data_IF_910480962546
#
_entry.id   IF_910480962546
#
_cell.length_a   1.000
_cell.length_b   1.000
_cell.length_c   1.000
_cell.angle_alpha   90.00
_cell.angle_beta   90.00
_cell.angle_gamma   90.00
#
_symmetry.space_group_name_H-M   'P 1'
#
loop_
_entity.id
_entity.type
_entity.pdbx_description
1 polymer ?
#
# COMPACT_ATOMS: atom_id res chain seq x y z
N UNK A 1 -32.16 -48.13 20.29
CA UNK A 1 -32.95 -46.97 20.51
C UNK A 1 -31.93 -45.90 21.47
N UNK A 2 -31.26 -45.48 21.55
CA UNK A 2 -30.29 -44.34 21.58
C UNK A 2 -30.00 -43.04 20.82
N UNK A 3 -30.49 -41.90 21.21
CA UNK A 3 -31.16 -40.62 20.72
C UNK A 3 -30.25 -40.23 19.87
N UNK A 4 -30.13 -39.87 18.60
CA UNK A 4 -29.11 -38.98 17.71
C UNK A 4 -28.82 -37.68 18.93
N UNK A 5 -27.03 -37.26 18.92
CA UNK A 5 -26.96 -36.43 19.26
C UNK A 5 -27.30 -35.21 18.52
N UNK A 6 -28.11 -34.07 19.34
CA UNK A 6 -28.03 -32.98 18.56
C UNK A 6 -27.85 -31.61 18.49
N UNK A 7 -27.30 -30.86 17.43
CA UNK A 7 -25.79 -30.20 16.62
C UNK A 7 -26.46 -28.88 18.15
N UNK A 8 -25.84 -28.50 19.29
CA UNK A 8 -25.79 -27.87 19.62
C UNK A 8 -24.32 -27.54 20.40
N UNK A 9 -23.67 -26.88 19.44
CA UNK A 9 -22.40 -26.04 19.61
C UNK A 9 -22.47 -25.18 18.34
N UNK A 10 -22.85 -24.52 18.40
CA UNK A 10 -22.20 -23.15 17.30
C UNK A 10 -21.72 -22.69 18.23
N UNK A 11 -20.33 -22.40 17.94
CA UNK A 11 -19.22 -21.13 18.48
C UNK A 11 -19.66 -20.26 18.44
N UNK A 12 -20.76 -19.82 19.36
CA UNK A 12 -20.97 -17.98 18.75
C UNK A 12 -19.67 -17.40 19.02
N UNK A 13 -19.14 -17.05 17.75
CA UNK A 13 -17.90 -15.86 17.58
C UNK A 13 -18.51 -14.72 18.16
N UNK A 14 -18.28 -14.48 19.55
CA UNK A 14 -18.66 -13.61 19.99
C UNK A 14 -17.60 -12.60 19.59
N UNK A 15 -17.50 -11.63 18.14
CA UNK A 15 -16.64 -10.56 17.79
C UNK A 15 -15.55 -9.67 18.70
N UNK A 16 -14.75 -9.94 19.21
CA UNK A 16 -13.82 -8.94 19.74
C UNK A 16 -13.96 -7.76 19.31
N UNK A 17 -14.57 -7.16 18.07
CA UNK A 17 -15.06 -5.75 17.76
C UNK A 17 -15.77 -4.68 18.67
N UNK A 18 -14.88 -3.86 19.02
CA UNK A 18 -16.04 -2.37 20.09
C UNK A 18 -16.64 -1.99 19.43
N UNK A 19 -16.73 -2.29 17.90
CA UNK A 19 -18.12 -2.03 16.91
C UNK A 19 -18.22 -2.33 16.04
N UNK A 20 -19.27 -3.45 15.57
CA UNK A 20 -19.52 -3.99 14.57
C UNK A 20 -19.20 -3.24 13.47
N UNK A 21 -19.52 -4.14 12.28
CA UNK A 21 -19.56 -3.30 10.76
C UNK A 21 -20.12 -2.28 10.09
N UNK A 22 -21.76 -2.92 10.51
CA UNK A 22 -23.03 -1.47 10.55
C UNK A 22 -22.86 -0.78 11.82
N UNK A 23 -22.20 -0.50 12.85
CA UNK A 23 -22.15 -0.14 13.49
C UNK A 23 -21.97 1.67 13.75
N UNK A 24 -23.21 2.75 14.22
CA UNK A 24 -22.92 4.06 13.78
C UNK A 24 -22.66 4.79 14.97
N UNK A 25 -20.91 4.79 15.69
CA UNK A 25 -20.57 5.42 16.76
C UNK A 25 -20.88 6.98 16.36
N UNK A 26 -20.54 7.44 17.65
CA UNK A 26 -20.95 8.88 18.21
C UNK A 26 -19.98 9.72 16.93
N UNK A 27 -20.93 10.34 15.88
CA UNK A 27 -19.75 11.45 14.84
C UNK A 27 -18.72 11.47 15.63
N UNK A 28 -17.98 12.26 16.80
CA UNK A 28 -16.98 12.91 17.06
C UNK A 28 -15.87 11.26 17.03
N UNK A 29 -16.55 10.17 17.65
CA UNK A 29 -15.71 8.80 17.48
C UNK A 29 -15.25 8.32 16.26
N UNK A 30 -16.30 8.49 15.08
CA UNK A 30 -16.66 8.48 13.61
C UNK A 30 -15.02 8.87 13.27
N UNK A 31 -15.04 10.40 13.34
CA UNK A 31 -14.40 11.60 12.54
C UNK A 31 -12.86 11.16 13.33
N UNK A 32 -12.41 10.70 14.75
CA UNK A 32 -11.27 10.22 15.47
C UNK A 32 -10.43 9.03 14.43
N UNK A 33 -11.51 8.15 14.39
CA UNK A 33 -11.07 6.93 13.59
C UNK A 33 -10.98 7.09 12.44
N UNK A 34 -11.54 7.68 11.27
CA UNK A 34 -11.48 8.02 10.23
C UNK A 34 -10.13 8.78 9.97
N UNK A 35 -9.62 9.82 10.93
CA UNK A 35 -8.50 10.50 10.98
C UNK A 35 -7.37 9.96 11.62
N UNK A 36 -7.29 9.04 12.40
CA UNK A 36 -6.33 7.80 13.17
C UNK A 36 -6.02 6.86 11.28
N UNK A 37 -6.97 6.31 10.71
CA UNK A 37 -6.98 5.35 9.43
C UNK A 37 -6.23 6.10 8.25
N UNK A 38 -6.70 7.96 8.29
CA UNK A 38 -6.05 7.94 7.76
C UNK A 38 -4.35 8.57 7.59
N UNK A 39 -4.28 8.50 8.73
CA UNK A 39 -2.54 9.06 8.87
C UNK A 39 -1.89 7.84 8.99
N UNK A 40 -2.64 6.99 9.68
CA UNK A 40 -1.93 5.12 9.25
C UNK A 40 -1.40 5.05 7.75
N UNK A 41 -2.57 5.39 6.63
CA UNK A 41 -2.81 5.14 5.25
C UNK A 41 -1.61 5.78 4.58
N UNK A 42 -1.70 6.97 4.81
CA UNK A 42 -0.96 8.34 3.73
C UNK A 42 0.39 8.22 3.38
N UNK A 43 0.88 7.74 4.10
CA UNK A 43 2.38 7.22 4.07
C UNK A 43 2.65 5.75 3.13
N UNK A 44 1.85 4.99 3.26
CA UNK A 44 2.23 3.86 2.45
C UNK A 44 1.51 4.39 0.63
N UNK A 45 0.47 4.83 0.68
CA UNK A 45 -0.29 5.28 -0.51
C UNK A 45 0.62 5.90 -1.35
N UNK A 46 1.05 7.73 -0.17
CA UNK A 46 1.91 8.42 -0.90
C UNK A 46 3.77 7.80 -1.56
N UNK A 47 3.97 6.72 -0.92
CA UNK A 47 5.38 6.41 -0.98
C UNK A 47 5.79 5.60 -2.23
N UNK A 48 5.30 4.74 -2.56
CA UNK A 48 5.31 4.38 -4.05
C UNK A 48 5.66 5.00 -5.29
N UNK A 49 4.58 5.78 -5.21
CA UNK A 49 4.19 7.14 -6.57
C UNK A 49 5.84 8.02 -5.98
N UNK A 50 6.18 8.05 -5.18
CA UNK A 50 7.13 9.22 -4.88
C UNK A 50 8.34 8.36 -5.58
N UNK A 51 8.66 7.26 -4.74
CA UNK A 51 9.29 6.43 -5.50
C UNK A 51 9.69 6.10 -6.85
N UNK A 52 8.62 5.92 -7.48
CA UNK A 52 8.96 5.86 -9.07
C UNK A 52 9.15 6.86 -9.86
N UNK A 53 8.26 8.07 -9.26
CA UNK A 53 8.94 9.71 -9.69
C UNK A 53 10.48 9.88 -9.13
N UNK A 54 10.96 9.74 -8.18
CA UNK A 54 12.19 10.42 -8.19
C UNK A 54 13.63 9.34 -8.75
N UNK A 55 12.91 8.23 -8.67
CA UNK A 55 13.84 6.78 -9.65
C UNK A 55 13.88 6.99 -11.12
N UNK A 56 12.75 8.03 -11.62
CA UNK A 56 12.93 7.94 -12.87
C UNK A 56 13.41 9.25 -13.21
N UNK A 57 13.39 10.49 -12.36
CA UNK A 57 13.93 11.93 -12.27
C UNK A 57 12.24 12.84 -13.53
N UNK A 58 11.40 12.35 -12.46
CA UNK A 58 9.78 13.18 -12.36
C UNK A 58 10.16 14.41 -12.08
N UNK A 59 9.83 15.05 -12.63
CA UNK A 59 9.89 16.76 -11.98
C UNK A 59 8.95 16.95 -10.51
N UNK A 60 9.59 17.79 -9.73
CA UNK A 60 8.95 17.93 -8.16
C UNK A 60 7.28 18.74 -8.48
N UNK A 61 7.58 19.24 -9.67
CA UNK A 61 5.86 19.66 -9.93
C UNK A 61 4.70 18.18 -10.22
N UNK A 62 5.10 17.89 -11.00
CA UNK A 62 4.50 16.40 -11.75
C UNK A 62 4.07 14.84 -10.46
N UNK A 63 5.33 14.71 -10.18
CA UNK A 63 5.02 13.99 -8.88
C UNK A 63 4.26 14.54 -7.86
N UNK A 64 4.46 15.96 -7.55
CA UNK A 64 3.25 15.95 -6.81
C UNK A 64 1.81 16.12 -7.18
N UNK A 65 1.64 16.54 -8.53
CA UNK A 65 0.41 15.97 -9.19
C UNK A 65 0.24 14.78 -9.18
N UNK A 66 0.81 13.58 -9.25
CA UNK A 66 0.70 12.33 -9.03
C UNK A 66 0.37 11.53 -7.58
N UNK A 67 1.34 12.52 -6.81
CA UNK A 67 1.12 12.18 -5.33
C UNK A 67 -0.55 12.59 -4.61
N UNK A 68 -0.91 13.61 -5.43
CA UNK A 68 -2.69 14.28 -4.89
C UNK A 68 -3.28 13.54 -5.96
N UNK A 69 -3.19 13.31 -7.18
CA UNK A 69 -4.12 12.37 -7.85
C UNK A 69 -3.81 10.63 -7.12
N UNK A 70 -3.14 10.04 -6.87
CA UNK A 70 -3.09 8.97 -5.94
C UNK A 70 -3.75 8.86 -4.78
N UNK A 71 -4.10 10.17 -3.91
CA UNK A 71 -4.64 10.20 -2.45
C UNK A 71 -6.21 10.58 -2.75
N UNK A 72 -6.17 11.22 -4.18
CA UNK A 72 -7.60 11.18 -4.57
C UNK A 72 -8.58 9.52 -5.06
N UNK A 73 -7.43 9.47 -5.57
CA UNK A 73 -7.98 7.99 -6.21
C UNK A 73 -8.44 6.99 -5.22
N UNK A 74 -7.28 6.79 -4.18
CA UNK A 74 -7.56 5.86 -3.07
C UNK A 74 -8.32 6.39 -2.51
N UNK A 75 -9.17 8.08 -2.10
CA UNK A 75 -9.98 7.63 -1.18
C UNK A 75 -11.75 7.59 -2.30
N UNK A 76 -11.59 7.75 -3.49
CA UNK A 76 -12.55 7.31 -4.02
C UNK A 76 -12.83 5.86 -4.46
N UNK A 77 -11.81 5.12 -4.36
CA UNK A 77 -11.47 3.51 -4.40
C UNK A 77 -11.80 2.68 -3.55
N UNK A 78 -11.66 3.16 -2.24
CA UNK A 78 -12.02 2.80 -0.82
C UNK A 78 -13.38 3.09 -0.49
N UNK A 79 -13.99 4.75 -1.21
CA UNK A 79 -15.18 4.54 -1.24
C UNK A 79 -15.96 3.61 -1.39
N UNK A 80 -15.53 2.92 -3.27
CA UNK A 80 -16.27 2.48 -3.74
C UNK A 80 -16.26 0.72 -2.82
N UNK A 81 -14.67 0.53 -2.10
CA UNK A 81 -14.90 -0.72 -1.85
C UNK A 81 -15.67 -1.13 -0.61
N UNK A 82 -15.93 -0.19 0.08
CA UNK A 82 -17.02 0.18 1.64
C UNK A 82 -18.43 -0.28 1.12
N UNK A 83 -18.37 0.50 -0.12
CA UNK A 83 -19.79 0.57 -0.68
C UNK A 83 -19.84 -0.05 -1.83
N UNK A 84 -20.89 -1.01 -1.18
CA UNK A 84 -20.99 -2.61 -2.34
C UNK A 84 -22.37 -1.79 -3.35
N UNK A 85 -21.84 -1.04 -4.51
CA UNK A 85 -22.52 -0.70 -5.91
C UNK A 85 -22.64 -2.07 -6.74
N UNK A 86 -23.65 -2.50 -6.67
CA UNK A 86 -24.29 -3.93 -7.50
C UNK A 86 -23.54 -5.19 -7.31
N UNK A 87 -22.11 -5.47 -8.55
CA UNK A 87 -21.37 -6.32 -8.14
C UNK A 87 -20.09 -5.89 -7.85
N UNK A 88 -20.21 -4.62 -7.93
CA UNK A 88 -19.01 -3.69 -7.15
C UNK A 88 -18.60 -3.30 -5.60
N UNK A 89 -17.58 -3.16 -5.50
CA UNK A 89 -16.90 -3.19 -3.90
C UNK A 89 -17.54 -4.67 -2.70
N UNK A 90 -17.06 -4.50 -1.97
CA UNK A 90 -16.96 -5.68 -0.86
C UNK A 90 -18.24 -5.85 0.19
N UNK A 91 -18.46 -4.45 0.29
CA UNK A 91 -19.53 -3.97 1.28
C UNK A 91 -18.39 -3.78 2.73
N UNK A 92 -17.32 -3.77 2.56
CA UNK A 92 -16.19 -4.20 4.16
C UNK A 92 -15.32 -2.42 4.36
N UNK A 93 -14.70 -2.57 5.06
CA UNK A 93 -13.57 -1.41 5.50
C UNK A 93 -12.60 -1.97 5.15
N UNK A 94 -12.03 -1.99 3.59
CA UNK A 94 -11.00 -2.07 2.89
C UNK A 94 -10.48 -0.70 2.37
N UNK A 95 -9.18 -0.29 2.45
CA UNK A 95 -8.81 0.34 2.16
C UNK A 95 -8.08 0.27 1.11
N UNK A 96 -8.28 1.01 -0.32
CA UNK A 96 -7.42 1.06 -1.25
C UNK A 96 -5.91 1.83 -1.09
N UNK A 97 -5.04 0.98 -1.36
CA UNK A 97 -3.93 1.61 -1.28
C UNK A 97 -2.78 1.51 -2.67
N UNK A 98 -1.73 2.04 -3.25
CA UNK A 98 -1.00 1.43 -3.82
C UNK A 98 -0.13 0.32 -3.36
N UNK A 99 -0.02 -0.42 -4.99
CA UNK A 99 0.72 -2.00 -3.88
C UNK A 99 2.20 -1.55 -4.06
N UNK A 100 3.10 -2.08 -3.12
CA UNK A 100 4.32 -1.76 -3.37
C UNK A 100 5.34 -3.19 -4.44
N UNK A 101 4.27 -3.83 -4.93
CA UNK A 101 4.83 -4.87 -5.58
C UNK A 101 5.10 -4.74 -6.79
N UNK A 102 4.16 -3.01 -6.97
CA UNK A 102 4.96 -2.66 -8.64
C UNK A 102 5.93 -1.49 -8.56
N UNK A 103 6.53 -1.12 -7.14
CA UNK A 103 7.48 -0.46 -7.30
C UNK A 103 9.12 -1.15 -8.16
N UNK A 104 9.48 -2.28 -7.34
CA UNK A 104 10.40 -2.73 -8.35
C UNK A 104 10.56 -2.74 -10.08
N UNK A 105 9.24 -3.40 -10.41
CA UNK A 105 9.01 -3.86 -11.98
C UNK A 105 9.19 -2.39 -12.93
N UNK A 106 7.73 -1.31 -12.36
CA UNK A 106 8.12 -0.01 -12.61
C UNK A 106 9.31 0.74 -12.72
N UNK A 107 9.93 0.92 -11.71
CA UNK A 107 11.29 1.52 -11.80
C UNK A 107 12.25 0.48 -12.52
N UNK A 108 12.62 -0.92 -12.72
CA UNK A 108 13.21 -0.84 -13.73
C UNK A 108 12.72 -1.10 -14.75
N UNK A 109 11.72 -1.14 -15.37
CA UNK A 109 11.43 -0.85 -16.62
C UNK A 109 11.59 0.70 -17.73
N UNK A 110 10.85 1.23 -16.23
CA UNK A 110 11.40 2.95 -16.49
C UNK A 110 12.72 3.15 -16.69
N UNK A 111 13.38 2.47 -15.76
CA UNK A 111 14.87 2.84 -15.76
C UNK A 111 15.64 2.56 -17.24
N UNK A 112 15.18 1.47 -17.53
CA UNK A 112 15.59 0.74 -18.70
C UNK A 112 15.18 1.95 -20.20
N UNK A 113 14.12 2.36 -20.26
CA UNK A 113 13.37 3.16 -21.10
C UNK A 113 13.90 4.52 -21.50
N UNK A 114 14.44 4.94 -19.87
CA UNK A 114 14.98 6.24 -19.81
C UNK A 114 16.61 5.92 -20.28
N UNK A 115 17.02 4.70 -20.86
CA UNK A 115 18.86 4.89 -20.85
C UNK A 115 18.16 4.49 -22.38
N UNK A 116 17.29 4.22 -22.88
CA UNK A 116 17.06 3.81 -24.38
C UNK A 116 16.98 5.16 -24.46
N UNK A 117 16.82 6.61 -23.97
CA UNK A 117 16.17 7.82 -24.78
C UNK A 117 15.23 8.42 -24.96
N UNK A 118 14.36 7.17 -24.41
CA UNK A 118 12.95 7.35 -24.45
C UNK A 118 12.72 9.20 -23.17
N UNK A 119 11.98 10.21 -23.13
CA UNK A 119 11.70 11.33 -22.67
C UNK A 119 11.13 10.48 -20.94
N UNK A 120 11.32 11.22 -20.37
CA UNK A 120 10.59 11.26 -18.75
C UNK A 120 8.96 10.74 -18.81
N UNK A 121 8.55 12.10 -19.99
CA UNK A 121 6.81 11.93 -19.87
C UNK A 121 6.46 10.75 -21.02
N UNK A 122 7.11 10.20 -21.55
CA UNK A 122 7.12 9.16 -22.47
C UNK A 122 6.95 7.86 -21.55
N UNK A 123 8.26 7.83 -20.78
CA UNK A 123 8.20 6.58 -19.49
C UNK A 123 6.96 6.96 -19.18
N UNK A 124 6.69 7.85 -18.09
CA UNK A 124 5.56 7.78 -17.48
C UNK A 124 3.86 7.51 -18.15
N UNK A 125 4.05 7.79 -19.44
CA UNK A 125 2.88 7.75 -20.09
C UNK A 125 2.85 6.01 -20.09
N UNK A 126 3.96 4.78 -20.93
CA UNK A 126 3.94 3.85 -20.62
C UNK A 126 3.69 3.28 -19.61
N UNK A 127 4.20 3.99 -18.32
CA UNK A 127 3.70 3.52 -17.02
C UNK A 127 2.38 3.16 -16.52
N UNK A 128 1.79 4.45 -16.82
CA UNK A 128 0.28 4.60 -16.82
C UNK A 128 -0.30 3.75 -17.92
N UNK A 129 -0.11 3.65 -18.71
CA UNK A 129 -0.96 2.64 -20.10
C UNK A 129 -0.67 0.86 -19.87
N UNK A 130 0.61 0.55 -19.50
CA UNK A 130 0.81 -0.70 -18.43
C UNK A 130 0.13 -1.74 -17.58
N UNK A 131 -0.18 -0.04 -16.38
CA UNK A 131 -0.83 0.19 -15.48
C UNK A 131 -2.41 -0.42 -15.75
N UNK A 132 -3.01 0.83 -16.33
CA UNK A 132 -4.21 0.22 -17.12
C UNK A 132 -4.28 -0.74 -17.61
N UNK A 133 -3.90 -1.12 -18.99
CA UNK A 133 -3.70 -2.56 -19.33
C UNK A 133 -4.00 -3.95 -18.68
N UNK A 134 -2.82 -4.22 -17.54
CA UNK A 134 -2.94 -4.78 -16.49
C UNK A 134 -4.31 -4.94 -15.60
N UNK A 135 -4.86 -3.52 -15.14
CA UNK A 135 -5.99 -3.65 -14.23
C UNK A 135 -6.93 -4.60 -14.99
N UNK A 136 -7.32 -4.54 -16.67
CA UNK A 136 -8.36 -5.62 -16.56
C UNK A 136 -7.91 -7.20 -17.01
N UNK A 137 -6.45 -7.37 -17.01
CA UNK A 137 -6.16 -8.49 -16.67
C UNK A 137 -6.23 -9.40 -15.47
N UNK A 138 -6.42 -8.16 -14.08
CA UNK A 138 -6.15 -8.66 -12.80
C UNK A 138 -7.84 -9.25 -12.45
N UNK A 139 -8.95 -8.39 -13.73
CA UNK A 139 -10.10 -8.03 -13.21
C UNK A 139 -10.81 -9.50 -13.99
N UNK A 140 -9.82 -9.95 -14.82
CA UNK A 140 -9.96 -11.42 -15.62
C UNK A 140 -9.68 -12.20 -14.68
N UNK A 141 -8.48 -12.21 -13.93
CA UNK A 141 -7.68 -13.27 -12.82
C UNK A 141 -8.55 -13.47 -11.66
N UNK A 142 -9.43 -12.29 -11.57
CA UNK A 142 -10.05 -12.19 -10.00
C UNK A 142 -11.43 -13.35 -10.39
N UNK A 143 -11.40 -13.56 -11.85
CA UNK A 143 -12.93 -14.53 -11.93
C UNK A 143 -12.41 -16.21 -11.55
N UNK A 144 -11.13 -16.53 -11.75
CA UNK A 144 -10.07 -17.80 -11.51
C UNK A 144 -9.73 -18.16 -9.85
N UNK A 145 -9.50 -17.31 -9.42
CA UNK A 145 -8.66 -17.18 -8.04
C UNK A 145 -9.42 -17.61 -7.29
N UNK A 146 -10.76 -18.17 -7.09
CA UNK A 146 -11.27 -19.01 -6.25
C UNK A 146 -10.93 -21.18 -6.68
N UNK A 147 -10.27 -21.35 -8.01
CA UNK A 147 -9.99 -22.57 -7.90
C UNK A 147 -8.13 -22.23 -7.61
N UNK A 148 -7.80 -21.64 -8.01
CA UNK A 148 -6.15 -21.17 -7.93
C UNK A 148 -5.93 -21.10 -6.23
N UNK A 149 -6.87 -20.51 -5.32
CA UNK A 149 -6.31 -20.42 -4.11
C UNK A 149 -5.92 -21.90 -3.32
N UNK A 150 -6.10 -22.92 -3.88
CA UNK A 150 -5.74 -23.68 -3.53
C UNK A 150 -4.32 -24.51 -3.24
N UNK A 151 -3.64 -23.80 -4.39
CA UNK A 151 -2.07 -23.55 -4.29
C UNK A 151 -1.46 -22.62 -4.10
N UNK A 152 -2.34 -21.69 -3.41
CA UNK A 152 -1.65 -20.18 -2.71
C UNK A 152 -1.62 -20.76 -1.07
N UNK A 153 -0.62 -21.19 -0.91
CA UNK A 153 -0.31 -21.89 0.86
C UNK A 153 -0.10 -20.63 1.80
N UNK A 154 -0.46 -20.34 2.97
CA UNK A 154 0.39 -19.71 3.78
C UNK A 154 1.34 -19.19 3.32
N UNK A 155 2.26 -20.39 3.46
CA UNK A 155 3.98 -20.22 3.34
C UNK A 155 4.29 -19.46 2.10
N UNK A 156 3.37 -19.61 0.84
CA UNK A 156 3.86 -19.15 -0.39
C UNK A 156 3.72 -17.49 0.13
N UNK A 157 2.39 -16.87 0.10
CA UNK A 157 1.66 -15.79 0.51
C UNK A 157 2.76 -15.47 1.58
N UNK A 158 3.23 -15.68 2.52
CA UNK A 158 4.15 -15.25 3.89
C UNK A 158 5.52 -15.04 3.22
N UNK A 159 6.57 -15.89 2.54
CA UNK A 159 7.40 -15.12 1.44
C UNK A 159 7.41 -14.47 0.76
N UNK A 160 6.71 -14.70 -0.30
CA UNK A 160 6.43 -13.64 -1.04
C UNK A 160 6.11 -12.00 -0.64
N UNK A 161 5.09 -12.21 0.74
CA UNK A 161 5.50 -10.60 1.43
C UNK A 161 6.58 -10.17 2.33
N UNK A 162 7.40 -11.25 2.56
CA UNK A 162 8.62 -11.24 3.08
C UNK A 162 9.32 -10.64 1.94
N UNK A 163 10.06 -10.89 0.82
CA UNK A 163 10.28 -10.74 -0.18
C UNK A 163 10.16 -9.13 -0.52
N UNK A 164 8.48 -8.74 -0.58
CA UNK A 164 8.34 -7.44 -0.79
C UNK A 164 8.44 -6.61 0.34
N UNK A 165 8.93 -7.10 1.46
CA UNK A 165 9.44 -5.86 2.84
C UNK A 165 11.02 -5.90 2.22
N UNK A 166 11.49 -6.82 2.24
CA UNK A 166 13.36 -7.02 2.31
C UNK A 166 13.81 -6.15 1.04
N UNK A 167 12.68 -6.23 0.28
CA UNK A 167 13.07 -5.00 -1.32
C UNK A 167 12.85 -3.81 -1.27
N UNK A 168 11.76 -3.36 0.44
CA UNK A 168 11.69 -2.27 0.52
C UNK A 168 12.71 -1.60 1.35
N UNK A 169 13.54 -2.07 2.41
CA UNK A 169 14.75 -1.87 2.76
C UNK A 169 15.86 -1.23 2.39
N UNK A 170 15.82 -1.85 1.21
CA UNK A 170 16.76 -1.08 0.39
C UNK A 170 16.72 0.60 0.18
N UNK A 171 15.05 0.78 0.05
CA UNK A 171 14.76 1.57 -0.25
C UNK A 171 14.52 2.51 0.59
N UNK A 172 14.38 2.31 2.06
CA UNK A 172 14.23 2.89 3.00
C UNK A 172 15.48 3.48 3.80
N UNK A 173 16.57 2.77 3.33
CA UNK A 173 18.02 2.62 3.69
C UNK A 173 18.51 3.93 2.89
N UNK A 174 18.24 4.07 1.60
CA UNK A 174 18.79 4.91 0.85
C UNK A 174 17.32 6.76 1.25
N UNK A 175 16.48 6.05 1.75
CA UNK A 175 15.53 7.07 2.16
C UNK A 175 16.16 7.83 3.28
N UNK A 176 16.56 7.34 4.19
CA UNK A 176 17.75 7.27 5.69
C UNK A 176 18.89 8.48 5.10
N UNK A 177 19.16 8.02 4.02
CA UNK A 177 20.40 8.50 3.19
C UNK A 177 20.84 10.07 3.05
N UNK A 178 19.36 10.34 2.71
CA UNK A 178 19.17 11.36 1.64
C UNK A 178 18.17 11.33 0.37
N UNK A 179 17.50 10.32 0.12
CA UNK A 179 17.29 9.72 -1.10
C UNK A 179 18.14 10.11 -2.04
N UNK A 180 17.43 9.58 -3.15
CA UNK A 180 17.87 9.53 -5.26
C UNK A 180 18.96 10.58 -4.97
N UNK A 181 18.52 11.97 -5.02
CA UNK A 181 19.24 12.88 -5.18
C UNK A 181 20.41 12.87 -4.21
N UNK A 182 20.56 12.94 -2.63
CA UNK A 182 21.99 12.76 -2.08
C UNK A 182 23.02 11.61 -2.65
N UNK A 183 22.49 10.30 -3.28
CA UNK A 183 23.34 9.79 -3.93
C UNK A 183 23.75 10.52 -5.20
N UNK A 184 23.08 11.15 -6.03
CA UNK A 184 23.33 11.61 -6.94
C UNK A 184 25.03 12.85 -6.84
N UNK A 185 24.36 13.54 -5.79
CA UNK A 185 25.05 14.76 -5.30
C UNK A 185 26.51 14.39 -4.45
N UNK A 186 26.91 13.36 -3.96
CA UNK A 186 27.95 12.91 -3.19
C UNK A 186 27.51 13.15 -1.99
N UNK A 187 25.83 13.35 -1.67
CA UNK A 187 25.99 13.98 0.28
C UNK A 187 25.00 12.85 0.57
N UNK A 188 25.05 11.65 0.62
CA UNK A 188 24.70 10.71 0.85
C UNK A 188 25.44 10.12 1.87
N UNK A 189 24.29 9.50 3.14
CA UNK A 189 25.06 9.55 4.38
C UNK A 189 25.42 10.35 4.97
N UNK A 190 25.07 11.60 4.87
CA UNK A 190 25.24 12.95 5.55
C UNK A 190 25.39 12.80 7.04
N UNK A 191 26.18 13.32 8.03
CA UNK A 191 25.49 12.95 9.68
C UNK A 191 23.94 13.63 9.82
N UNK A 192 23.88 14.57 8.97
CA UNK A 192 22.16 15.57 8.89
C UNK A 192 21.08 14.74 8.77
N UNK A 193 21.45 13.86 7.45
CA UNK A 193 20.66 13.12 6.89
C UNK A 193 20.37 11.72 8.14
N UNK A 194 21.42 10.92 8.85
CA UNK A 194 21.31 9.95 9.28
C UNK A 194 20.97 10.34 11.26
N UNK A 195 21.24 11.47 11.42
CA UNK A 195 20.61 11.98 12.82
C UNK A 195 19.33 12.25 13.06
N UNK A 196 18.61 12.90 11.66
CA UNK A 196 16.84 13.03 11.49
C UNK A 196 16.76 11.34 11.43
N UNK A 197 16.97 11.17 10.65
CA UNK A 197 16.74 9.33 10.50
C UNK A 197 16.90 8.72 12.06
N UNK A 198 17.93 8.68 12.60
CA UNK A 198 17.66 8.16 13.81
C UNK A 198 16.32 8.80 14.45
N UNK A 199 16.85 10.46 14.72
CA UNK A 199 15.73 10.81 15.46
C UNK A 199 14.37 10.31 15.29
N UNK A 200 13.50 10.19 13.94
CA UNK A 200 12.56 9.61 13.85
C UNK A 200 12.32 8.29 14.17
N UNK A 201 13.35 7.31 13.60
CA UNK A 201 13.22 6.10 14.17
C UNK A 201 13.13 5.72 15.70
N UNK A 202 14.10 6.43 16.68
CA UNK A 202 14.07 6.04 17.62
C UNK A 202 12.17 6.71 18.55
N UNK A 203 11.80 7.80 17.60
CA UNK A 203 10.54 8.22 18.12
C UNK A 203 9.67 7.46 17.72
N UNK A 204 9.84 6.84 16.80
CA UNK A 204 8.59 5.57 16.27
C UNK A 204 8.33 4.49 17.28
N UNK A 205 9.98 3.97 17.78
CA UNK A 205 10.42 2.83 18.52
C UNK A 205 9.74 3.38 19.60
N UNK A 206 9.99 4.93 20.68
CA UNK A 206 9.87 4.66 21.79
C UNK A 206 8.08 5.01 21.82
N UNK A 207 7.66 5.51 21.28
CA UNK A 207 5.95 5.64 21.07
C UNK A 207 5.39 4.31 20.63
N UNK A 208 5.49 3.06 20.15
CA UNK A 208 5.25 1.67 19.59
C UNK A 208 5.57 1.37 20.70
N UNK A 209 6.23 1.39 21.97
CA UNK A 209 6.68 0.75 22.65
C UNK A 209 6.14 1.21 24.26
N UNK A 210 5.56 2.46 24.43
CA UNK A 210 5.18 2.96 25.73
C UNK A 210 3.82 2.23 25.46
N UNK A 211 2.78 1.29 26.30
CA UNK A 211 1.46 1.30 26.36
C UNK A 211 0.90 2.11 26.67
N UNK A 212 -0.18 2.39 26.12
CA UNK A 212 -0.96 3.91 26.37
C UNK A 212 -2.37 3.14 26.58
#
# INVERSE_FOLDING_TARGET
>A
MTSPKTPHEAESQTSDLVFGLEARPKPWIAFLAALQHLLAIIVPIVTPGLLICQALGVSTRDTNMIVSMSLVISGIATFVQCKRFGPFGAGLLIVQGTSFNFVGPLIAGGALMVKQGTPVEGVMAAIFGVVIAGSFVEMGISRVLPFVKRMITPLVTGIVVLMIGLTLIKVGLISMGGGFTAMGNGTFANGENLMLSGVVLAIIVILNRIPL
#
